data_IF_372666274961
#
_entry.id   IF_372666274961
#
_cell.length_a   1.000
_cell.length_b   1.000
_cell.length_c   1.000
_cell.angle_alpha   90.00
_cell.angle_beta   90.00
_cell.angle_gamma   90.00
#
_symmetry.space_group_name_H-M   'P 1'
#
loop_
_entity.id
_entity.type
_entity.pdbx_description
1 polymer ?
#
# COMPACT_ATOMS: atom_id res chain seq x y z
N UNK A 1 9.40 -4.54 -20.98
CA UNK A 1 8.97 -3.68 -19.55
C UNK A 1 10.10 -2.36 -19.48
N UNK A 2 9.28 -1.36 -19.68
CA UNK A 2 10.69 -0.21 -18.91
C UNK A 2 10.78 -0.98 -17.56
N UNK A 3 12.14 0.31 -17.41
CA UNK A 3 12.75 -0.27 -15.76
C UNK A 3 11.63 0.47 -14.72
N UNK A 4 11.46 0.23 -13.79
CA UNK A 4 10.47 1.34 -12.54
C UNK A 4 10.79 2.20 -12.28
N UNK A 5 12.42 2.45 -11.77
CA UNK A 5 13.10 3.40 -11.71
C UNK A 5 13.40 4.49 -12.48
N UNK A 6 13.33 3.95 -14.26
CA UNK A 6 13.43 5.25 -15.22
C UNK A 6 11.83 5.66 -15.58
N UNK A 7 10.88 4.94 -15.06
CA UNK A 7 9.82 5.14 -15.48
C UNK A 7 9.10 6.56 -13.99
N UNK A 8 9.37 6.14 -12.86
CA UNK A 8 9.70 6.83 -11.61
C UNK A 8 10.53 8.51 -12.19
N UNK A 9 11.55 8.35 -12.46
CA UNK A 9 12.55 9.91 -12.57
C UNK A 9 11.58 10.11 -13.91
N UNK A 10 10.81 9.98 -14.69
CA UNK A 10 9.92 10.67 -16.02
C UNK A 10 8.64 10.99 -14.65
N UNK A 11 8.19 10.14 -14.28
CA UNK A 11 6.85 10.26 -13.43
C UNK A 11 6.65 11.77 -12.40
N UNK A 12 7.87 11.06 -11.71
CA UNK A 12 8.21 12.29 -10.67
C UNK A 12 7.87 13.78 -10.44
N UNK A 13 8.60 14.15 -11.63
CA UNK A 13 8.13 16.11 -12.00
C UNK A 13 7.32 16.45 -12.41
N UNK A 14 6.54 15.09 -13.33
CA UNK A 14 5.42 15.73 -13.74
C UNK A 14 3.88 15.83 -12.25
N UNK A 15 4.09 14.34 -11.67
CA UNK A 15 3.20 14.59 -10.76
C UNK A 15 3.68 15.75 -9.60
N UNK A 16 4.81 16.38 -9.27
CA UNK A 16 5.00 17.52 -8.43
C UNK A 16 4.34 18.47 -9.09
N UNK A 17 4.61 18.80 -10.31
CA UNK A 17 3.83 19.86 -11.01
C UNK A 17 2.28 19.87 -10.78
N UNK A 18 1.45 18.61 -11.01
CA UNK A 18 0.29 18.48 -10.83
C UNK A 18 0.06 19.23 -9.37
N UNK A 19 0.68 18.42 -8.84
CA UNK A 19 0.63 18.62 -6.51
C UNK A 19 0.68 19.89 -6.43
N UNK A 20 1.45 20.29 -7.49
CA UNK A 20 1.86 21.92 -6.95
C UNK A 20 0.89 22.81 -7.48
N UNK A 21 0.07 22.15 -9.02
CA UNK A 21 -1.11 23.03 -9.40
C UNK A 21 -2.62 22.88 -8.31
N UNK A 22 -2.41 22.15 -7.60
CA UNK A 22 -4.01 21.65 -7.02
C UNK A 22 -4.47 20.22 -7.44
N UNK A 23 -3.92 19.71 -8.60
CA UNK A 23 -4.41 18.68 -8.29
C UNK A 23 -4.65 17.53 -8.06
N UNK A 24 -6.20 16.92 -7.93
CA UNK A 24 -5.85 15.41 -6.74
C UNK A 24 -5.04 14.41 -7.66
N UNK A 25 -4.53 14.12 -6.99
CA UNK A 25 -3.54 12.76 -7.17
C UNK A 25 -3.51 11.58 -6.21
N UNK A 26 -3.71 10.48 -6.65
CA UNK A 26 -4.12 9.13 -6.02
C UNK A 26 -2.72 7.92 -6.18
N UNK A 27 -2.44 7.78 -5.01
CA UNK A 27 -1.07 6.82 -5.48
C UNK A 27 -1.57 5.49 -4.39
N UNK A 28 -1.06 4.30 -5.18
CA UNK A 28 -1.76 3.17 -4.33
C UNK A 28 0.03 2.82 -3.36
N UNK A 29 -0.67 2.19 -2.45
CA UNK A 29 0.60 1.50 -1.13
C UNK A 29 -0.42 0.57 -1.54
N UNK A 30 0.61 -0.50 -1.30
CA UNK A 30 0.27 -2.15 -0.48
C UNK A 30 1.09 -2.29 0.55
N UNK A 31 0.03 -2.85 1.53
CA UNK A 31 0.75 -3.56 2.62
C UNK A 31 0.23 -5.02 2.82
N UNK A 32 0.90 -5.22 4.24
CA UNK A 32 0.58 -6.99 4.98
C UNK A 32 0.16 -6.80 6.24
N UNK A 33 -1.23 -6.90 6.53
CA UNK A 33 -1.62 -7.22 8.27
C UNK A 33 -0.98 -7.98 8.75
N UNK A 34 -0.17 -7.69 9.89
CA UNK A 34 0.56 -7.92 10.55
C UNK A 34 -0.25 -9.26 11.68
N UNK A 35 -1.39 -8.58 11.87
CA UNK A 35 -2.46 -9.41 12.87
C UNK A 35 -2.82 -10.73 11.93
N UNK A 36 -3.41 -10.80 10.34
CA UNK A 36 -3.43 -11.67 10.16
C UNK A 36 -2.39 -12.30 9.28
N UNK A 37 -1.11 -11.61 9.48
CA UNK A 37 0.24 -12.62 8.94
C UNK A 37 0.15 -13.93 9.61
N UNK A 38 0.45 -15.23 8.76
CA UNK A 38 0.53 -16.62 9.71
C UNK A 38 1.98 -16.80 9.17
N UNK A 39 3.50 -15.91 8.58
CA UNK A 39 4.55 -16.42 8.52
C UNK A 39 4.57 -17.04 7.64
N UNK A 40 3.54 -17.64 6.19
CA UNK A 40 4.60 -18.61 5.22
C UNK A 40 4.95 -18.14 4.43
N UNK A 41 5.32 -16.83 4.30
CA UNK A 41 5.92 -15.61 3.33
C UNK A 41 6.20 -16.37 1.58
N UNK A 42 5.25 -17.00 1.37
CA UNK A 42 4.47 -17.46 0.12
C UNK A 42 4.84 -16.24 -0.92
N UNK A 43 4.03 -15.29 -0.56
CA UNK A 43 4.20 -14.10 -0.88
C UNK A 43 4.99 -13.12 -1.70
N UNK A 44 6.56 -13.21 -0.78
CA UNK A 44 7.78 -12.89 -1.00
C UNK A 44 8.26 -13.56 -2.30
N UNK A 45 7.97 -15.21 -2.28
CA UNK A 45 8.48 -16.04 -3.22
C UNK A 45 8.17 -15.68 -4.79
N UNK A 46 6.57 -16.10 -4.36
CA UNK A 46 5.62 -15.75 -5.78
C UNK A 46 5.68 -14.38 -6.24
N UNK A 47 5.61 -12.94 -5.65
CA UNK A 47 5.98 -12.31 -5.91
C UNK A 47 7.21 -11.55 -6.39
N UNK A 48 7.85 -11.73 -6.13
CA UNK A 48 9.76 -11.46 -6.32
C UNK A 48 9.83 -9.90 -6.38
N UNK A 49 9.25 -9.26 -5.57
CA UNK A 49 8.75 -7.82 -5.38
C UNK A 49 10.22 -7.62 -4.56
N UNK A 50 11.13 -6.19 -5.32
CA UNK A 50 12.54 -6.44 -4.31
C UNK A 50 11.92 -5.31 -2.45
N UNK A 51 10.66 -4.31 -2.71
CA UNK A 51 10.06 -4.15 -1.69
C UNK A 51 9.20 -4.75 -0.37
N UNK A 52 9.07 -6.29 -0.90
CA UNK A 52 8.32 -7.05 -0.11
C UNK A 52 9.21 -7.61 0.72
N UNK A 53 9.63 -7.77 1.88
CA UNK A 53 10.30 -8.11 2.67
C UNK A 53 9.68 -8.35 4.24
N UNK A 54 10.30 -9.35 5.31
CA UNK A 54 9.86 -9.66 6.51
C UNK A 54 10.57 -8.38 7.65
N UNK A 55 9.99 -8.43 9.01
CA UNK A 55 10.19 -7.42 9.80
C UNK A 55 10.20 -8.56 11.22
N UNK A 56 10.74 -8.05 12.35
CA UNK A 56 9.83 -8.58 13.38
C UNK A 56 8.70 -8.67 13.86
N UNK A 57 8.30 -9.74 14.49
CA UNK A 57 6.50 -9.89 14.64
C UNK A 57 6.93 -8.55 16.08
N UNK A 58 5.81 -7.72 15.81
CA UNK A 58 5.10 -6.46 17.07
C UNK A 58 4.95 -7.23 18.36
N UNK A 59 4.32 -8.45 18.25
CA UNK A 59 3.62 -9.03 18.83
C UNK A 59 4.76 -10.43 19.88
N UNK A 60 5.00 -9.94 21.05
CA UNK A 60 6.24 -10.45 21.88
C UNK A 60 5.96 -12.18 22.04
N UNK A 61 4.64 -12.77 21.54
CA UNK A 61 4.51 -13.98 22.22
C UNK A 61 4.22 -14.95 20.41
N UNK A 62 4.84 -14.23 19.53
CA UNK A 62 4.59 -14.52 18.39
C UNK A 62 6.32 -14.63 17.64
N UNK A 63 6.70 -15.81 17.41
CA UNK A 63 7.78 -15.90 17.16
C UNK A 63 8.82 -15.66 15.35
N UNK A 64 7.03 -15.83 14.50
CA UNK A 64 7.59 -15.98 12.92
C UNK A 64 7.72 -14.76 12.97
N UNK A 65 8.75 -14.02 12.29
CA UNK A 65 8.40 -12.50 11.19
C UNK A 65 7.34 -12.28 10.47
N UNK A 66 7.07 -11.29 10.12
CA UNK A 66 6.05 -10.78 9.51
C UNK A 66 6.32 -10.10 8.19
N UNK A 67 5.26 -10.68 6.86
CA UNK A 67 6.34 -10.03 5.70
C UNK A 67 5.69 -8.76 6.06
N UNK A 68 6.72 -7.28 5.35
CA UNK A 68 6.18 -6.36 4.76
C UNK A 68 6.57 -5.59 4.32
N UNK A 69 5.58 -4.62 3.43
CA UNK A 69 6.27 -3.36 2.54
C UNK A 69 7.12 -2.16 2.51
N UNK A 70 8.09 -1.83 2.04
CA UNK A 70 9.06 -1.16 3.21
C UNK A 70 8.81 0.37 2.18
N UNK A 71 9.06 1.40 2.16
CA UNK A 71 8.89 2.88 1.92
C UNK A 71 9.18 2.50 0.24
N UNK A 72 9.55 2.08 -0.69
CA UNK A 72 10.33 1.73 -1.88
C UNK A 72 9.38 1.56 -2.57
N UNK A 73 7.87 0.82 -1.88
CA UNK A 73 7.03 0.12 -3.03
C UNK A 73 6.45 1.75 -4.02
N UNK A 74 6.50 1.22 -5.08
CA UNK A 74 5.82 2.06 -6.18
C UNK A 74 4.62 2.02 -6.52
N UNK A 75 4.00 1.23 -6.22
CA UNK A 75 2.65 1.15 -5.86
C UNK A 75 2.22 0.19 -7.56
N UNK A 76 3.62 -0.99 -8.33
CA UNK A 76 3.34 -1.24 -9.62
C UNK A 76 2.59 -2.12 -10.14
N UNK A 77 1.78 -2.80 -8.44
CA UNK A 77 0.38 -3.66 -9.12
C UNK A 77 1.52 -5.27 -8.66
N UNK A 78 2.35 -5.40 -9.51
CA UNK A 78 3.15 -6.95 -9.21
C UNK A 78 2.87 -7.46 -7.86
N UNK A 79 3.13 -7.54 -6.70
CA UNK A 79 2.86 -8.04 -5.70
C UNK A 79 1.29 -7.98 -4.82
N UNK A 80 0.98 -6.43 -4.87
CA UNK A 80 -0.38 -6.37 -4.65
C UNK A 80 -1.50 -7.13 -5.24
N UNK A 81 -1.82 -6.85 -6.50
CA UNK A 81 -2.49 -7.25 -7.50
C UNK A 81 -2.62 -8.31 -7.85
N UNK A 82 -1.53 -9.31 -7.66
CA UNK A 82 -1.67 -10.67 -7.91
C UNK A 82 -1.74 -11.47 -6.82
N UNK A 83 -0.78 -10.95 -5.11
CA UNK A 83 -1.21 -11.79 -4.48
C UNK A 83 -3.00 -11.03 -3.95
N UNK A 84 -3.34 -10.13 -4.00
CA UNK A 84 -5.09 -9.55 -3.66
C UNK A 84 -5.59 -10.50 -4.56
N UNK A 85 -5.72 -9.92 -5.84
CA UNK A 85 -6.99 -10.69 -6.93
C UNK A 85 -6.52 -12.30 -6.97
N UNK A 86 -5.72 -12.51 -6.61
CA UNK A 86 -5.89 -14.51 -6.33
C UNK A 86 -6.17 -14.62 -4.97
N UNK A 87 -6.57 -14.01 -4.56
CA UNK A 87 -6.95 -14.20 -2.51
C UNK A 87 -5.95 -14.89 -2.30
N UNK A 88 -4.50 -14.67 -2.28
CA UNK A 88 -3.55 -15.96 -2.23
C UNK A 88 -3.27 -15.49 -0.70
N UNK A 89 -3.39 -14.38 0.11
CA UNK A 89 -2.60 -14.42 1.79
C UNK A 89 -3.69 -13.47 1.89
N UNK A 90 -4.43 -13.63 3.20
CA UNK A 90 -5.39 -12.58 3.42
C UNK A 90 -5.22 -11.78 4.40
N UNK A 91 -3.74 -11.36 4.45
CA UNK A 91 -3.34 -10.23 5.25
C UNK A 91 -2.77 -8.97 4.61
N UNK A 92 -2.93 -9.05 2.94
CA UNK A 92 -2.28 -8.76 1.96
C UNK A 92 -3.58 -7.03 1.73
N UNK A 93 -3.37 -6.28 1.87
CA UNK A 93 -4.25 -4.96 1.44
C UNK A 93 -3.46 -4.05 0.05
N UNK A 94 -4.84 -3.66 -0.22
CA UNK A 94 -4.30 -2.04 -1.12
C UNK A 94 -4.70 -0.70 -0.65
N UNK A 95 -4.22 0.18 -0.08
CA UNK A 95 -4.45 1.04 0.34
C UNK A 95 -4.31 2.38 -0.42
N UNK A 96 -5.15 3.72 -1.00
CA UNK A 96 -5.02 4.67 -2.08
C UNK A 96 -4.62 5.46 -0.60
N UNK A 97 -3.68 6.66 -1.26
CA UNK A 97 -3.05 7.51 -0.52
C UNK A 97 -3.75 8.89 -1.37
N UNK A 98 -4.53 9.79 -1.26
CA UNK A 98 -5.02 10.47 -1.74
C UNK A 98 -4.06 12.00 -1.50
N UNK A 99 -3.94 12.85 -2.52
CA UNK A 99 -2.89 13.97 -2.31
C UNK A 99 -4.28 15.08 -2.99
N UNK A 100 -4.25 16.07 -2.56
CA UNK A 100 -5.42 17.44 -2.55
C UNK A 100 -6.74 16.65 -2.98
N UNK A 101 -7.47 15.99 -1.81
CA UNK A 101 -8.46 16.17 -1.19
C UNK A 101 -8.99 16.84 -2.35
N UNK A 102 -10.89 16.29 -3.05
CA UNK A 102 -11.63 16.83 -3.63
C UNK A 102 -12.65 16.84 -2.28
N UNK A 103 -13.63 18.25 -2.19
CA UNK A 103 -14.67 17.97 -1.25
C UNK A 103 -15.30 16.98 -1.06
N UNK A 104 -15.43 16.01 -2.07
CA UNK A 104 -15.96 14.71 -2.29
C UNK A 104 -15.10 13.61 -1.18
N UNK A 105 -14.05 13.56 -1.48
CA UNK A 105 -12.84 12.70 -1.06
C UNK A 105 -13.27 12.94 0.84
N UNK A 106 -12.95 14.49 1.27
CA UNK A 106 -13.26 14.53 2.55
C UNK A 106 -14.97 14.11 2.92
N UNK A 107 -15.91 14.34 2.28
CA UNK A 107 -17.08 13.83 2.49
C UNK A 107 -17.10 12.52 2.69
N UNK A 108 -17.09 11.70 1.88
CA UNK A 108 -16.87 10.20 1.91
C UNK A 108 -16.10 9.67 3.77
N UNK A 109 -15.10 10.36 3.70
CA UNK A 109 -14.82 9.91 4.69
C UNK A 109 -14.59 10.59 5.86
N UNK A 110 -15.69 11.24 6.21
CA UNK A 110 -16.50 11.70 7.78
C UNK A 110 -17.62 10.45 7.52
N UNK A 111 -17.97 10.25 6.89
CA UNK A 111 -19.28 9.24 6.57
C UNK A 111 -18.44 8.04 6.45
N UNK A 112 -17.29 7.80 6.38
CA UNK A 112 -16.77 6.27 6.48
C UNK A 112 -16.67 6.27 7.80
N UNK A 113 -15.98 7.25 8.69
CA UNK A 113 -15.44 7.53 10.01
C UNK A 113 -16.84 7.43 10.99
N UNK A 114 -18.02 7.83 10.49
CA UNK A 114 -18.97 8.16 11.62
C UNK A 114 -19.46 6.28 11.55
N UNK A 115 -19.77 5.47 10.47
CA UNK A 115 -19.94 3.95 10.50
C UNK A 115 -19.07 3.40 11.07
N UNK A 116 -17.81 3.14 11.21
CA UNK A 116 -16.89 2.44 11.65
C UNK A 116 -16.42 2.94 13.02
N UNK A 117 -17.09 3.93 13.89
CA UNK A 117 -16.62 4.15 14.93
C UNK A 117 -15.77 5.42 15.32
N UNK A 118 -15.02 5.43 14.23
CA UNK A 118 -13.32 6.18 14.19
C UNK A 118 -13.86 7.33 14.29
N UNK A 119 -13.91 8.25 15.70
CA UNK A 119 -13.71 9.75 15.17
C UNK A 119 -12.60 10.33 15.10
N UNK A 120 -12.23 10.62 13.87
CA UNK A 120 -11.22 11.34 13.16
C UNK A 120 -11.22 12.28 13.92
N UNK A 121 -10.59 12.74 14.94
CA UNK A 121 -10.39 14.33 15.10
C UNK A 121 -9.03 14.56 14.29
#
# INVERSE_FOLDING_TARGET
GECQLERQRKLRPQLAAALAQGERQVRVKYGVDEDTCTGDHSCIRLSGCPTLTVKDNPDPLRQDPVATVIEGCVGCGLCGENAHAAVLCPSFYRAEVVQNPSRWDIWIARVRGLVHGTAVH
#
